data_IF_210561222239
#
_entry.id   IF_210561222239
#
_cell.length_a   1.000
_cell.length_b   1.000
_cell.length_c   1.000
_cell.angle_alpha   90.00
_cell.angle_beta   90.00
_cell.angle_gamma   90.00
#
_symmetry.space_group_name_H-M   'P 1'
#
loop_
_entity.id
_entity.type
_entity.pdbx_description
1 polymer ?
2 polymer ?
3 non-polymer ?
4 non-polymer ?
5 water ?
#
# COMPACT_ATOMS: atom_id res chain seq x y z
N UNK A 1 8.67 9.22 -11.08
CA UNK A 1 7.54 8.28 -11.10
C UNK A 1 7.72 7.24 -12.21
N UNK A 2 7.24 6.02 -11.96
CA UNK A 2 7.35 4.95 -12.94
C UNK A 2 5.99 4.56 -13.54
N UNK A 3 5.93 4.38 -14.88
CA UNK A 3 4.71 3.92 -15.55
C UNK A 3 4.58 2.39 -15.57
N UNK A 4 5.51 1.71 -14.91
CA UNK A 4 5.54 0.24 -14.82
C UNK A 4 6.72 -0.10 -13.95
N UNK A 5 6.66 -1.24 -13.28
CA UNK A 5 7.84 -1.77 -12.62
C UNK A 5 7.83 -3.30 -12.65
N UNK A 6 9.01 -3.93 -12.53
CA UNK A 6 9.09 -5.40 -12.59
C UNK A 6 8.46 -6.12 -11.39
N UNK A 7 7.99 -5.37 -10.39
CA UNK A 7 7.40 -5.97 -9.19
C UNK A 7 5.88 -5.97 -9.20
N UNK A 8 5.27 -5.42 -10.25
CA UNK A 8 3.81 -5.47 -10.41
C UNK A 8 3.23 -6.91 -10.43
N UNK A 9 4.04 -7.85 -10.91
CA UNK A 9 3.73 -9.29 -10.83
C UNK A 9 3.33 -9.78 -9.41
N UNK A 10 3.86 -9.12 -8.37
CA UNK A 10 3.58 -9.49 -6.98
C UNK A 10 2.21 -9.04 -6.45
N UNK A 11 1.55 -8.14 -7.17
CA UNK A 11 0.24 -7.63 -6.77
C UNK A 11 -0.80 -8.77 -6.85
N UNK A 12 -1.49 -9.01 -5.73
CA UNK A 12 -2.48 -10.09 -5.62
C UNK A 12 -3.91 -9.53 -5.71
N UNK A 13 -4.90 -10.40 -5.99
CA UNK A 13 -6.28 -9.92 -6.11
C UNK A 13 -6.77 -9.19 -4.86
N UNK A 14 -7.57 -8.15 -5.07
CA UNK A 14 -8.20 -7.45 -3.97
C UNK A 14 -9.05 -8.46 -3.20
N UNK A 15 -8.95 -8.45 -1.86
CA UNK A 15 -9.81 -9.33 -1.07
C UNK A 15 -11.29 -9.17 -1.42
N UNK A 16 -12.01 -10.29 -1.46
CA UNK A 16 -13.45 -10.28 -1.79
C UNK A 16 -14.22 -9.38 -0.83
N UNK A 17 -13.76 -9.35 0.43
CA UNK A 17 -14.32 -8.49 1.48
C UNK A 17 -14.09 -7.00 1.23
N UNK A 18 -13.17 -6.67 0.33
CA UNK A 18 -12.86 -5.29 0.00
C UNK A 18 -11.87 -4.67 0.97
N UNK A 19 -11.76 -3.35 0.92
CA UNK A 19 -10.76 -2.63 1.71
C UNK A 19 -11.43 -1.75 2.74
N UNK A 20 -10.70 -1.46 3.81
CA UNK A 20 -11.15 -0.55 4.86
C UNK A 20 -10.08 0.53 5.04
N UNK A 21 -10.29 1.70 4.43
CA UNK A 21 -9.28 2.76 4.44
C UNK A 21 -9.07 3.39 5.83
N UNK A 22 -9.96 3.11 6.78
CA UNK A 22 -9.79 3.62 8.15
C UNK A 22 -9.21 2.56 9.10
N UNK A 23 -8.80 1.42 8.55
CA UNK A 23 -8.20 0.35 9.34
C UNK A 23 -6.92 0.85 10.05
N UNK A 24 -6.79 0.58 11.38
CA UNK A 24 -5.59 0.95 12.16
C UNK A 24 -4.33 0.17 11.74
N UNK A 25 -3.16 0.73 12.03
CA UNK A 25 -1.91 -0.01 11.86
C UNK A 25 -1.94 -1.30 12.70
N UNK A 26 -1.59 -2.42 12.06
CA UNK A 26 -1.57 -3.72 12.73
C UNK A 26 -0.58 -3.81 13.89
N UNK A 27 0.39 -2.89 13.96
CA UNK A 27 1.35 -2.92 15.07
C UNK A 27 1.12 -1.87 16.17
N UNK A 28 0.88 -0.62 15.78
CA UNK A 28 0.77 0.46 16.77
C UNK A 28 -0.66 1.02 16.92
N UNK A 29 -1.56 0.60 16.03
CA UNK A 29 -2.97 0.97 16.13
C UNK A 29 -3.29 2.40 15.73
N UNK A 30 -2.32 3.12 15.16
CA UNK A 30 -2.58 4.50 14.73
C UNK A 30 -3.42 4.56 13.46
N UNK A 31 -4.08 5.70 13.27
CA UNK A 31 -4.93 5.95 12.11
C UNK A 31 -4.39 7.04 11.16
N UNK A 32 -3.18 7.51 11.41
CA UNK A 32 -2.67 8.75 10.79
C UNK A 32 -2.35 8.70 9.29
N UNK A 33 -1.42 7.82 8.91
CA UNK A 33 -0.97 7.67 7.53
C UNK A 33 -0.69 6.19 7.29
N UNK A 34 -1.75 5.42 7.06
CA UNK A 34 -1.58 4.00 6.86
C UNK A 34 -1.50 3.62 5.39
N UNK A 35 -0.86 2.48 5.14
CA UNK A 35 -0.71 1.93 3.81
C UNK A 35 -1.26 0.50 3.84
N UNK A 36 -1.68 -0.01 2.68
CA UNK A 36 -2.10 -1.41 2.58
C UNK A 36 -1.15 -2.15 1.63
N UNK A 37 -0.74 -3.34 2.04
CA UNK A 37 0.19 -4.13 1.23
C UNK A 37 -0.57 -4.80 0.07
N UNK A 38 -0.08 -4.60 -1.16
CA UNK A 38 -0.79 -5.11 -2.34
C UNK A 38 -0.56 -6.61 -2.58
N UNK A 39 0.23 -7.25 -1.72
CA UNK A 39 0.41 -8.71 -1.78
C UNK A 39 -0.48 -9.41 -0.76
N UNK A 40 -0.38 -9.01 0.52
CA UNK A 40 -1.11 -9.69 1.60
C UNK A 40 -2.29 -8.90 2.20
N UNK A 41 -2.38 -7.61 1.87
CA UNK A 41 -3.49 -6.72 2.27
C UNK A 41 -3.60 -6.43 3.78
N UNK A 42 -2.47 -6.63 4.46
CA UNK A 42 -2.31 -6.17 5.82
C UNK A 42 -2.08 -4.66 5.77
N UNK A 43 -2.46 -3.99 6.85
CA UNK A 43 -2.41 -2.53 6.92
C UNK A 43 -1.42 -2.10 8.01
N UNK A 44 -0.48 -1.22 7.65
CA UNK A 44 0.54 -0.72 8.57
C UNK A 44 0.87 0.75 8.26
N UNK A 45 1.38 1.45 9.27
CA UNK A 45 1.63 2.89 9.15
C UNK A 45 2.86 3.21 8.30
N UNK A 46 2.88 4.44 7.78
CA UNK A 46 3.96 4.87 6.90
C UNK A 46 5.24 5.19 7.65
N UNK A 47 6.30 5.47 6.88
CA UNK A 47 7.65 5.59 7.44
C UNK A 47 7.88 6.93 8.16
N UNK A 48 6.93 7.85 7.99
CA UNK A 48 6.93 9.15 8.69
C UNK A 48 6.10 9.10 9.96
N UNK A 49 5.46 7.96 10.20
CA UNK A 49 4.72 7.71 11.45
C UNK A 49 5.61 6.80 12.30
N UNK A 50 5.32 5.50 12.31
CA UNK A 50 6.14 4.54 13.07
C UNK A 50 6.82 3.47 12.21
N UNK A 51 6.71 3.61 10.89
CA UNK A 51 7.47 2.76 9.96
C UNK A 51 7.11 1.29 9.95
N UNK A 52 5.88 0.96 10.31
CA UNK A 52 5.50 -0.45 10.39
C UNK A 52 5.29 -1.13 9.04
N UNK A 53 4.89 -0.37 8.01
CA UNK A 53 4.84 -0.95 6.67
C UNK A 53 6.25 -1.26 6.17
N UNK A 54 7.19 -0.36 6.46
CA UNK A 54 8.60 -0.60 6.14
C UNK A 54 9.11 -1.87 6.84
N UNK A 55 8.75 -2.02 8.12
CA UNK A 55 9.04 -3.22 8.90
C UNK A 55 8.45 -4.47 8.21
N UNK A 56 7.20 -4.35 7.76
CA UNK A 56 6.52 -5.43 7.06
C UNK A 56 7.27 -5.82 5.78
N UNK A 57 7.70 -4.80 5.02
CA UNK A 57 8.52 -5.03 3.83
C UNK A 57 9.78 -5.83 4.19
N UNK A 58 10.44 -5.40 5.26
CA UNK A 58 11.64 -6.07 5.74
C UNK A 58 11.40 -7.52 6.12
N UNK A 59 10.24 -7.81 6.71
CA UNK A 59 9.92 -9.17 7.15
C UNK A 59 9.43 -10.11 6.06
N UNK A 60 8.72 -9.53 5.09
CA UNK A 60 8.01 -10.29 4.07
C UNK A 60 8.65 -10.24 2.68
N UNK A 61 9.33 -9.15 2.38
CA UNK A 61 9.82 -8.87 1.03
C UNK A 61 8.75 -8.36 0.05
N UNK A 62 7.51 -8.19 0.52
CA UNK A 62 6.44 -7.67 -0.35
C UNK A 62 6.78 -6.26 -0.87
N UNK A 63 6.68 -6.07 -2.19
CA UNK A 63 7.29 -4.87 -2.80
C UNK A 63 6.40 -3.62 -2.86
N UNK A 64 5.10 -3.81 -3.09
CA UNK A 64 4.22 -2.70 -3.47
C UNK A 64 3.16 -2.45 -2.43
N UNK A 65 3.02 -1.18 -2.06
CA UNK A 65 2.09 -0.80 -1.01
C UNK A 65 1.30 0.43 -1.45
N UNK A 66 0.07 0.54 -0.98
CA UNK A 66 -0.83 1.62 -1.39
C UNK A 66 -1.18 2.54 -0.23
N UNK A 67 -1.08 3.85 -0.44
CA UNK A 67 -1.41 4.83 0.60
C UNK A 67 -2.91 5.04 0.80
N UNK A 68 -3.36 4.99 2.05
CA UNK A 68 -4.76 5.29 2.34
C UNK A 68 -5.05 6.80 2.43
N UNK A 69 -4.00 7.61 2.39
CA UNK A 69 -4.14 9.07 2.35
C UNK A 69 -4.37 9.59 0.93
N UNK A 70 -3.49 9.26 0.00
CA UNK A 70 -3.62 9.83 -1.35
C UNK A 70 -3.63 8.81 -2.48
N UNK A 71 -3.74 7.53 -2.14
CA UNK A 71 -3.89 6.46 -3.12
C UNK A 71 -2.70 6.35 -4.09
N UNK A 72 -1.52 6.76 -3.63
CA UNK A 72 -0.25 6.55 -4.36
C UNK A 72 0.29 5.17 -4.02
N UNK A 73 0.87 4.51 -5.02
CA UNK A 73 1.46 3.19 -4.82
C UNK A 73 2.98 3.27 -4.88
N UNK A 74 3.64 2.77 -3.85
CA UNK A 74 5.10 2.83 -3.73
C UNK A 74 5.72 1.45 -3.89
N UNK A 75 6.78 1.35 -4.68
CA UNK A 75 7.55 0.12 -4.73
C UNK A 75 8.84 0.30 -3.92
N UNK A 76 8.98 -0.53 -2.89
CA UNK A 76 10.15 -0.46 -2.02
C UNK A 76 11.45 -0.75 -2.75
N UNK A 77 11.43 -1.69 -3.71
CA UNK A 77 12.67 -2.03 -4.44
C UNK A 77 13.04 -0.99 -5.49
N UNK A 78 12.04 -0.54 -6.25
CA UNK A 78 12.30 0.48 -7.25
C UNK A 78 12.49 1.85 -6.59
N UNK A 79 12.07 1.95 -5.33
CA UNK A 79 12.18 3.18 -4.55
C UNK A 79 11.54 4.35 -5.28
N UNK A 80 10.30 4.12 -5.71
CA UNK A 80 9.57 5.06 -6.56
C UNK A 80 8.08 4.81 -6.46
N UNK A 81 7.32 5.86 -6.75
CA UNK A 81 5.90 5.68 -7.00
C UNK A 81 5.69 5.08 -8.39
N UNK A 82 4.74 4.15 -8.46
CA UNK A 82 4.42 3.44 -9.69
C UNK A 82 2.94 3.66 -10.01
N UNK A 83 2.66 3.99 -11.27
CA UNK A 83 1.28 4.12 -11.73
C UNK A 83 1.14 3.26 -12.97
N UNK A 84 0.09 2.45 -12.99
CA UNK A 84 -0.12 1.50 -14.09
C UNK A 84 -1.57 1.03 -14.03
N UNK A 85 -2.14 0.70 -15.18
CA UNK A 85 -3.54 0.24 -15.21
C UNK A 85 -3.81 -1.04 -14.40
N UNK A 86 -2.76 -1.80 -14.09
CA UNK A 86 -2.89 -2.94 -13.16
C UNK A 86 -3.34 -2.54 -11.76
N UNK A 87 -3.14 -1.27 -11.42
CA UNK A 87 -3.50 -0.74 -10.10
C UNK A 87 -4.85 -0.01 -10.12
N UNK A 88 -5.48 0.06 -11.29
CA UNK A 88 -6.73 0.81 -11.42
C UNK A 88 -7.81 0.31 -10.45
N UNK A 89 -7.99 -1.01 -10.40
CA UNK A 89 -9.06 -1.59 -9.59
C UNK A 89 -8.88 -1.35 -8.10
N UNK A 90 -7.68 -1.62 -7.59
CA UNK A 90 -7.42 -1.47 -6.17
C UNK A 90 -7.59 -0.01 -5.73
N UNK A 91 -7.11 0.93 -6.56
CA UNK A 91 -7.26 2.35 -6.23
C UNK A 91 -8.73 2.78 -6.26
N UNK A 92 -9.49 2.25 -7.21
CA UNK A 92 -10.93 2.55 -7.24
C UNK A 92 -11.67 1.99 -6.03
N UNK A 93 -11.35 0.76 -5.65
CA UNK A 93 -11.97 0.12 -4.49
C UNK A 93 -11.66 0.91 -3.21
N UNK A 94 -10.40 1.34 -3.05
CA UNK A 94 -10.01 2.18 -1.92
C UNK A 94 -10.77 3.52 -1.95
N UNK A 95 -10.79 4.15 -3.12
CA UNK A 95 -11.47 5.43 -3.28
C UNK A 95 -12.94 5.31 -2.90
N UNK A 96 -13.59 4.24 -3.34
CA UNK A 96 -15.02 4.06 -3.10
C UNK A 96 -15.31 3.88 -1.60
N UNK A 97 -14.44 3.15 -0.91
CA UNK A 97 -14.58 2.97 0.54
C UNK A 97 -14.32 4.27 1.29
N UNK A 98 -13.38 5.06 0.78
CA UNK A 98 -12.98 6.30 1.43
C UNK A 98 -14.06 7.37 1.32
N UNK A 99 -14.71 7.44 0.16
CA UNK A 99 -15.70 8.48 -0.13
C UNK A 99 -17.10 7.90 -0.29
N UNK B 2 7.80 12.69 1.57
CA UNK B 2 7.29 12.23 0.25
C UNK B 2 7.96 10.96 -0.33
N UNK B 3 8.82 10.30 0.45
CA UNK B 3 9.16 8.90 0.18
C UNK B 3 7.93 8.06 0.52
N UNK B 4 7.54 7.13 -0.34
CA UNK B 4 6.38 6.28 -0.06
C UNK B 4 6.70 5.13 0.88
N UNK B 5 5.67 4.45 1.37
CA UNK B 5 5.87 3.28 2.21
C UNK B 5 6.20 3.58 3.66
X LIG C 1 2.42 -7.92 2.65
X LIG D 1 2.35 1.52 13.13
X LIG E 1 9.33 -2.20 -8.42
X LIG F 1 -15.54 -4.75 3.58
#
# INVERSE_FOLDING_TARGET
>A
PLPWCPHLVAVCPIPAAGLDVTQPCGDCGTIQENWVCLSCYQVYCGRYINGHMLQHHGNSGHPLVLSYIDLSAWCYYCQAYVHHQALLDVKNIAHQNKFGEDMPHPH
>B
RLRGG
>C hetero
1 ZN ZN
>D hetero
1 ZN ZN
>E hetero
1 ZN ZN
>F hetero
1 CA CA
#
